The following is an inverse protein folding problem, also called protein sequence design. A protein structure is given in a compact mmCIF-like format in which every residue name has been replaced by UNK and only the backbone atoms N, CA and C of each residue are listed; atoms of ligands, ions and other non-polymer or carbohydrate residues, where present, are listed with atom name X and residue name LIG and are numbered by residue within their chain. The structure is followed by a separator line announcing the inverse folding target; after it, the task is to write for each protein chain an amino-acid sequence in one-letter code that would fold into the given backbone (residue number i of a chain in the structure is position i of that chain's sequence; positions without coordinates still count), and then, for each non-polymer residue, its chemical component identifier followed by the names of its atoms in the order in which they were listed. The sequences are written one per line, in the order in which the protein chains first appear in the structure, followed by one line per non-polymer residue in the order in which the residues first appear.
data_IF_904937637486
#
_entry.id   IF_904937637486
#
_cell.length_a   1.000
_cell.length_b   1.000
_cell.length_c   1.000
_cell.angle_alpha   90.00
_cell.angle_beta   90.00
_cell.angle_gamma   90.00
#
_symmetry.space_group_name_H-M   'P 1'
#
loop_
_entity.id
_entity.type
_entity.pdbx_description
1 polymer ?
#
# COMPACT_ATOMS: atom_id res chain seq x y z
N UNK A 1 -43.40 -32.19 -10.35
CA UNK A 1 -42.04 -32.92 -9.36
C UNK A 1 -41.14 -31.75 -9.87
N UNK A 2 -40.90 -30.75 -10.54
CA UNK A 2 -39.74 -30.35 -11.10
C UNK A 2 -39.12 -28.71 -10.26
N UNK A 3 -40.30 -28.49 -9.44
CA UNK A 3 -40.10 -27.18 -9.19
C UNK A 3 -39.15 -26.77 -7.66
N UNK A 4 -38.90 -28.28 -6.75
CA UNK A 4 -38.21 -28.17 -5.46
C UNK A 4 -36.37 -28.30 -6.12
N UNK A 5 -35.98 -29.11 -6.86
CA UNK A 5 -34.89 -29.44 -7.14
C UNK A 5 -34.39 -28.08 -7.66
N UNK A 6 -34.99 -27.23 -8.48
CA UNK A 6 -34.74 -26.17 -9.50
C UNK A 6 -35.21 -24.90 -8.65
N UNK A 7 -35.79 -24.89 -7.37
CA UNK A 7 -35.41 -24.00 -6.35
C UNK A 7 -34.61 -24.26 -5.46
N UNK A 8 -33.87 -25.39 -4.68
CA UNK A 8 -32.87 -25.56 -4.04
C UNK A 8 -31.85 -24.79 -4.65
N UNK A 9 -31.26 -25.87 -6.11
CA UNK A 9 -30.33 -24.83 -7.25
C UNK A 9 -30.12 -23.49 -7.34
N UNK A 10 -31.50 -22.69 -7.34
CA UNK A 10 -31.61 -21.16 -7.33
C UNK A 10 -30.80 -20.42 -5.84
N UNK A 11 -31.44 -21.27 -4.97
CA UNK A 11 -30.75 -21.05 -3.52
C UNK A 11 -29.51 -21.16 -3.40
N UNK A 12 -28.78 -22.15 -3.82
CA UNK A 12 -27.41 -22.65 -3.78
C UNK A 12 -26.65 -21.38 -4.69
N UNK A 13 -27.09 -21.40 -5.54
CA UNK A 13 -26.55 -20.30 -6.64
C UNK A 13 -26.57 -19.05 -6.69
N UNK A 14 -27.57 -18.58 -5.43
CA UNK A 14 -27.76 -17.35 -4.99
C UNK A 14 -26.91 -17.00 -3.79
N UNK A 15 -26.31 -18.18 -2.66
CA UNK A 15 -25.81 -17.98 -1.39
C UNK A 15 -24.49 -18.30 -2.19
N UNK A 16 -24.12 -18.74 -3.36
CA UNK A 16 -22.99 -18.70 -3.83
C UNK A 16 -22.24 -17.11 -4.22
N UNK A 17 -22.84 -16.82 -5.18
CA UNK A 17 -22.87 -15.05 -5.62
C UNK A 17 -23.09 -14.47 -4.55
N UNK A 18 -23.56 -14.67 -2.93
CA UNK A 18 -23.38 -13.55 -2.63
C UNK A 18 -22.50 -13.46 -1.60
N UNK A 19 -21.83 -14.68 -1.27
CA UNK A 19 -20.56 -14.82 -0.57
C UNK A 19 -19.58 -14.48 -1.13
N UNK A 20 -19.12 -14.77 -2.69
CA UNK A 20 -18.26 -14.56 -3.62
C UNK A 20 -18.28 -13.16 -3.30
N UNK A 21 -19.51 -12.50 -3.52
CA UNK A 21 -19.46 -10.83 -3.81
C UNK A 21 -18.41 -10.69 -2.41
N UNK A 22 -18.78 -11.16 -1.17
CA UNK A 22 -18.07 -10.35 0.09
C UNK A 22 -17.30 -10.84 -0.19
N UNK A 23 -16.15 -11.62 -0.35
CA UNK A 23 -14.69 -12.14 0.29
C UNK A 23 -14.36 -11.09 -1.30
N UNK A 24 -14.83 -10.54 -2.52
CA UNK A 24 -14.24 -9.96 -3.22
C UNK A 24 -14.17 -8.21 -2.57
N UNK A 25 -15.19 -8.14 -2.44
CA UNK A 25 -15.29 -6.47 -1.49
C UNK A 25 -14.32 -6.36 -0.51
N UNK A 26 -14.14 -7.73 0.58
CA UNK A 26 -13.51 -7.32 1.69
C UNK A 26 -12.20 -7.13 1.36
N UNK A 27 -11.50 -7.70 0.47
CA UNK A 27 -10.24 -7.88 0.08
C UNK A 27 -9.44 -6.77 -0.58
N UNK A 28 -10.52 -5.81 -1.01
CA UNK A 28 -10.02 -4.67 -1.87
C UNK A 28 -10.02 -3.46 -0.53
N UNK A 29 -11.15 -3.68 0.10
CA UNK A 29 -11.23 -2.81 1.40
C UNK A 29 -9.73 -2.64 2.48
N UNK A 30 -9.70 -4.28 2.61
CA UNK A 30 -8.09 -4.95 3.38
C UNK A 30 -7.08 -4.17 2.71
N UNK A 31 -7.02 -3.79 1.00
CA UNK A 31 -5.93 -3.47 0.39
C UNK A 31 -5.92 -2.37 0.59
N UNK A 32 -6.65 -1.58 0.87
CA UNK A 32 -7.08 0.12 0.81
C UNK A 32 -6.45 0.62 1.86
N UNK A 33 -6.76 0.20 2.81
CA UNK A 33 -6.66 0.28 4.52
C UNK A 33 -5.31 -0.21 4.79
N UNK A 34 -4.57 -1.43 4.56
CA UNK A 34 -3.28 -1.87 4.29
C UNK A 34 -2.29 -0.59 4.14
N UNK A 35 -2.23 -0.27 2.34
CA UNK A 35 -1.50 0.86 1.96
C UNK A 35 -1.50 1.88 2.81
N UNK A 36 -2.83 2.37 3.27
CA UNK A 36 -3.03 3.81 3.97
C UNK A 36 -2.14 3.40 5.60
N UNK A 37 -2.32 2.88 6.35
CA UNK A 37 -1.34 2.43 7.28
C UNK A 37 0.15 2.36 7.29
N UNK A 38 0.32 1.31 5.98
CA UNK A 38 1.74 1.31 6.02
C UNK A 38 2.71 2.33 5.36
N UNK A 39 2.00 2.88 4.63
CA UNK A 39 2.95 4.23 4.09
C UNK A 39 2.78 5.54 5.10
N UNK A 40 2.00 5.23 6.68
CA UNK A 40 1.52 6.35 7.40
C UNK A 40 2.89 5.51 8.39
N UNK A 41 3.23 3.93 8.27
CA UNK A 41 4.25 3.88 9.12
C UNK A 41 5.59 4.34 8.82
N UNK A 42 5.64 4.22 7.54
CA UNK A 42 6.67 4.28 6.35
C UNK A 42 7.31 6.17 6.98
N UNK A 43 6.63 6.89 6.56
CA UNK A 43 6.15 8.42 7.52
C UNK A 43 6.81 8.50 8.99
N UNK A 44 6.13 7.99 9.57
CA UNK A 44 6.53 7.76 11.07
C UNK A 44 8.14 6.99 11.57
N UNK A 45 8.99 6.97 10.78
CA UNK A 45 10.63 6.49 10.47
C UNK A 45 10.91 8.15 10.60
N UNK A 46 10.56 9.11 11.15
CA UNK A 46 10.91 10.40 11.09
C UNK A 46 11.59 10.29 12.26
N UNK A 47 13.01 11.37 12.28
CA UNK A 47 13.81 11.39 13.48
C UNK A 47 13.62 12.40 13.64
N UNK A 48 13.33 12.80 15.03
CA UNK A 48 12.77 14.59 15.40
C UNK A 48 14.16 14.80 15.95
N UNK A 49 15.06 14.85 16.44
CA UNK A 49 16.20 15.01 16.52
C UNK A 49 16.78 15.66 15.01
N UNK A 50 16.83 14.85 14.20
CA UNK A 50 17.95 15.46 12.78
C UNK A 50 16.80 15.81 11.65
N UNK A 51 15.52 15.77 12.31
CA UNK A 51 14.35 16.63 11.34
C UNK A 51 14.24 15.72 9.90
N UNK A 52 14.67 14.12 9.78
CA UNK A 52 14.57 13.41 8.63
C UNK A 52 14.11 12.37 8.59
N UNK A 53 13.47 11.23 7.75
CA UNK A 53 13.20 10.42 7.50
C UNK A 53 13.75 9.31 7.49
N UNK A 54 14.58 7.65 7.98
CA UNK A 54 15.11 7.46 7.97
C UNK A 54 14.41 6.42 6.85
N UNK A 55 14.96 6.59 5.08
CA UNK A 55 14.60 6.02 4.25
C UNK A 55 14.43 4.25 4.43
N UNK A 56 15.67 3.66 5.21
CA UNK A 56 15.98 2.27 5.23
C UNK A 56 14.58 1.82 6.20
N UNK A 57 14.64 2.03 7.26
CA UNK A 57 13.83 2.22 8.19
C UNK A 57 11.90 2.11 8.18
N UNK A 58 11.71 3.07 6.96
CA UNK A 58 10.77 3.61 6.32
C UNK A 58 10.07 2.41 5.74
N UNK A 59 10.89 1.75 4.93
CA UNK A 59 10.83 0.70 3.98
C UNK A 59 10.95 -0.50 4.84
N UNK A 60 11.45 -0.58 6.03
CA UNK A 60 10.88 -1.49 6.47
C UNK A 60 9.79 -1.80 7.10
N UNK A 61 9.13 -0.33 7.79
CA UNK A 61 8.14 -0.49 8.43
C UNK A 61 6.61 -0.60 7.59
N UNK A 62 6.96 -0.19 6.20
CA UNK A 62 5.82 -0.15 5.15
C UNK A 62 5.76 -1.31 4.52
N UNK A 63 7.04 -2.53 4.30
CA UNK A 63 7.13 -3.44 4.56
C UNK A 63 6.29 -4.80 5.47
N UNK A 64 6.92 -4.38 6.99
CA UNK A 64 5.78 -4.92 7.87
C UNK A 64 4.57 -4.72 8.04
N UNK A 65 4.24 -3.78 7.80
CA UNK A 65 2.68 -3.18 8.18
C UNK A 65 1.72 -4.07 6.78
N UNK A 66 2.75 -4.04 5.50
CA UNK A 66 2.07 -4.80 4.62
C UNK A 66 1.66 -6.55 4.94
N UNK A 67 3.08 -7.16 5.66
CA UNK A 67 2.91 -8.20 6.02
C UNK A 67 1.53 -8.77 6.86
N UNK A 68 1.52 -7.66 8.06
CA UNK A 68 0.63 -8.28 9.32
C UNK A 68 -0.55 -7.85 8.35
N UNK A 69 -0.53 -6.76 7.79
CA UNK A 69 -2.10 -6.52 7.43
C UNK A 69 -2.96 -7.55 5.73
N UNK A 70 -1.91 -7.91 5.04
CA UNK A 70 -2.05 -9.07 4.29
C UNK A 70 -1.82 -9.96 4.32
N UNK A 71 -1.66 -10.77 4.98
CA UNK A 71 -1.34 -11.95 6.50
C UNK A 71 -0.01 -12.32 5.36
N UNK A 72 0.70 -11.81 5.28
CA UNK A 72 2.49 -12.14 4.44
C UNK A 72 3.22 -13.29 4.97
N UNK A 73 4.19 -13.33 4.61
CA UNK A 73 5.41 -14.13 4.79
C UNK A 73 6.64 -13.03 5.12
N UNK A 74 7.93 -13.03 5.18
CA UNK A 74 8.88 -12.51 5.21
C UNK A 74 9.36 -11.52 4.34
N UNK A 75 8.92 -12.74 3.34
CA UNK A 75 9.26 -12.67 1.34
C UNK A 75 7.94 -11.85 1.25
N UNK A 76 6.98 -11.48 1.63
CA UNK A 76 6.02 -10.81 0.68
C UNK A 76 4.80 -11.83 0.43
N UNK A 77 5.38 -13.42 0.30
CA UNK A 77 4.51 -14.32 0.26
C UNK A 77 3.02 -14.35 0.64
N UNK A 78 1.78 -14.13 0.02
CA UNK A 78 0.54 -14.90 1.02
C UNK A 78 0.84 -16.31 2.00
N UNK A 79 0.39 -15.86 2.88
CA UNK A 79 0.34 -17.18 3.80
C UNK A 79 -1.04 -17.55 3.10
N UNK A 80 -1.21 -19.15 3.63
CA UNK A 80 -2.54 -19.94 3.12
C UNK A 80 -3.92 -19.46 3.42
N UNK A 81 -3.92 -18.75 4.56
CA UNK A 81 -5.53 -18.03 4.44
C UNK A 81 -5.60 -16.77 3.96
N UNK A 82 -4.73 -15.98 3.60
CA UNK A 82 -4.39 -14.47 2.76
C UNK A 82 -5.51 -14.57 1.56
N UNK A 83 -6.19 -13.11 1.72
CA UNK A 83 -7.26 -12.94 0.69
C UNK A 83 -6.44 -12.98 -0.65
N UNK A 84 -5.17 -12.86 -0.76
CA UNK A 84 -4.52 -12.32 -1.86
C UNK A 84 -3.56 -13.86 -2.80
N UNK A 85 -3.46 -14.13 -3.71
CA UNK A 85 -2.96 -15.33 -4.55
C UNK A 85 -1.75 -15.42 -4.90
N UNK A 86 -0.93 -13.64 -5.23
CA UNK A 86 0.04 -13.24 -5.60
C UNK A 86 0.85 -12.64 -4.47
N UNK A 87 2.49 -12.75 -4.68
CA UNK A 87 2.95 -11.76 -3.78
C UNK A 87 2.65 -9.59 -4.15
N UNK A 88 2.86 -9.21 -3.45
CA UNK A 88 1.98 -7.56 -3.83
C UNK A 88 3.24 -7.09 -4.61
N UNK A 89 3.38 -6.33 -5.65
CA UNK A 89 3.91 -5.05 -6.32
C UNK A 89 4.04 -4.10 -5.69
N UNK A 90 4.81 -3.34 -5.61
CA UNK A 90 4.66 -1.63 -4.75
C UNK A 90 5.65 -0.80 -5.61
N UNK A 91 5.29 0.26 -5.61
CA UNK A 91 6.26 1.74 -5.79
C UNK A 91 5.90 2.34 -4.20
N UNK A 92 7.07 2.64 -3.46
CA UNK A 92 6.95 3.42 -2.05
C UNK A 92 8.00 4.19 -2.25
N UNK A 93 7.62 5.69 -2.22
CA UNK A 93 8.81 6.65 -2.36
C UNK A 93 8.74 7.64 -1.05
N UNK A 94 9.99 7.81 -0.24
CA UNK A 94 10.29 8.47 1.22
C UNK A 94 10.97 9.77 0.09
N UNK A 95 10.17 11.22 1.16
CA UNK A 95 10.89 12.17 0.38
C UNK A 95 10.93 13.10 1.51
N UNK A 96 12.07 13.52 1.56
CA UNK A 96 12.35 14.45 3.09
C UNK A 96 12.78 16.34 2.11
N UNK A 97 12.88 16.40 0.87
CA UNK A 97 13.01 17.82 0.67
C UNK A 97 14.81 17.86 0.17
N UNK A 98 14.62 17.92 1.13
CA UNK A 98 16.76 17.71 1.47
C UNK A 98 17.78 17.50 1.34
N UNK A 99 18.21 17.34 0.22
CA UNK A 99 19.40 16.32 -0.03
C UNK A 99 20.56 17.04 0.82
N UNK A 100 21.70 16.12 1.28
CA UNK A 100 22.96 16.50 1.89
C UNK A 100 24.08 15.45 0.84
N UNK A 101 25.07 16.03 1.54
CA UNK A 101 26.24 15.11 0.62
C UNK A 101 26.59 13.59 1.35
N UNK A 102 25.84 13.25 2.08
CA UNK A 102 25.73 11.80 2.74
C UNK A 102 24.52 11.13 2.20
N UNK A 103 23.62 11.90 1.96
CA UNK A 103 22.10 11.47 1.26
C UNK A 103 21.27 11.69 0.63
N UNK A 104 20.55 11.18 -0.22
CA UNK A 104 19.54 12.04 -1.03
C UNK A 104 18.24 12.62 -0.52
N UNK A 105 17.85 13.28 -1.39
CA UNK A 105 16.36 14.21 -0.99
C UNK A 105 14.95 13.15 -0.57
N UNK A 106 15.38 11.78 -1.03
CA UNK A 106 14.66 11.00 -1.19
C UNK A 106 14.94 9.67 -1.82
N UNK A 107 14.09 8.84 -1.90
CA UNK A 107 14.11 7.22 -2.26
C UNK A 107 13.41 6.75 -2.78
N UNK A 108 12.74 6.20 -4.21
CA UNK A 108 12.10 5.51 -4.50
C UNK A 108 12.50 4.03 -4.59
N UNK A 109 11.45 3.09 -4.03
CA UNK A 109 11.79 1.60 -4.21
C UNK A 109 10.77 0.97 -4.81
N UNK A 110 10.46 0.31 -5.84
CA UNK A 110 10.32 -0.82 -6.77
C UNK A 110 10.53 -1.98 -6.29
N UNK A 111 9.20 -2.70 -5.82
CA UNK A 111 9.02 -4.07 -5.36
C UNK A 111 7.98 -4.91 -6.58
N UNK A 112 8.92 -5.45 -7.09
CA UNK A 112 7.68 -6.55 -8.24
C UNK A 112 8.44 -8.03 -8.51
N UNK A 113 7.99 -9.15 -8.47
CA UNK A 113 8.74 -10.18 -9.13
C UNK A 113 9.70 -10.67 -8.47
N UNK A 114 9.82 -10.95 -6.84
CA UNK A 114 10.77 -10.31 -5.82
C UNK A 114 11.89 -10.15 -6.02
N UNK A 115 12.19 -9.09 -6.46
CA UNK A 115 12.97 -8.00 -7.02
C UNK A 115 12.68 -6.78 -6.68
N UNK A 116 13.70 -5.83 -6.06
CA UNK A 116 13.79 -4.82 -5.06
C UNK A 116 14.79 -3.74 -5.69
N UNK A 117 14.37 -2.25 -6.37
CA UNK A 117 15.02 -1.83 -7.07
C UNK A 117 15.08 -0.03 -6.43
N UNK A 118 15.98 0.19 -5.80
CA UNK A 118 16.40 1.44 -5.24
C UNK A 118 16.38 2.75 -6.33
N UNK A 119 16.05 3.92 -5.89
CA UNK A 119 16.37 5.05 -7.10
C UNK A 119 16.08 6.36 -5.91
N UNK A 120 17.97 7.05 -6.08
CA UNK A 120 17.65 7.98 -5.37
C UNK A 120 17.28 9.21 -5.94
N UNK A 121 16.64 10.07 -5.32
CA UNK A 121 15.39 11.39 -5.51
C UNK A 121 16.24 12.26 -5.43
N UNK A 122 16.59 13.44 -6.52
CA UNK A 122 17.58 14.87 -5.95
C UNK A 122 16.56 16.01 -5.20
N UNK A 123 17.39 16.26 -4.10
CA UNK A 123 16.33 17.89 -3.55
C UNK A 123 15.92 19.20 -4.45
N UNK A 124 14.37 18.93 -4.42
CA UNK A 124 13.96 19.85 -5.21
C UNK A 124 12.88 21.01 -3.83
N UNK A 125 13.24 20.01 -2.51
CA UNK A 125 11.95 21.09 -1.80
C UNK A 125 11.36 20.41 -1.63
N UNK A 126 9.87 21.41 -0.73
CA UNK A 126 8.57 21.13 -0.87
C UNK A 126 7.90 22.83 -1.82
N UNK A 127 6.96 22.14 -2.35
CA UNK A 127 6.00 21.17 -2.85
C UNK A 127 6.73 20.53 -3.79
N UNK A 128 6.43 18.72 -3.26
CA UNK A 128 6.92 18.05 -4.30
C UNK A 128 5.98 17.17 -4.85
N UNK A 129 5.91 17.08 -6.72
CA UNK A 129 4.60 16.40 -7.26
C UNK A 129 5.11 14.89 -7.58
N UNK A 130 4.22 13.52 -7.15
CA UNK A 130 4.84 12.28 -7.65
C UNK A 130 3.89 11.69 -8.63
N UNK A 131 4.68 11.09 -9.66
CA UNK A 131 3.48 10.40 -10.61
C UNK A 131 3.66 9.11 -10.07
N UNK A 132 2.57 8.35 -9.63
CA UNK A 132 2.43 6.54 -9.47
C UNK A 132 2.03 6.22 -10.86
N UNK A 133 2.14 4.82 -10.98
CA UNK A 133 1.88 3.79 -11.73
C UNK A 133 0.32 4.23 -12.15
N UNK A 134 -0.31 4.44 -13.44
CA UNK A 134 -1.59 4.57 -13.61
C UNK A 134 -1.75 6.10 -14.31
N UNK A 135 -0.45 6.70 -13.49
CA UNK A 135 -0.51 8.20 -13.98
C UNK A 135 -1.04 9.40 -12.51
N UNK A 136 -1.22 8.81 -11.67
CA UNK A 136 -1.87 9.34 -10.45
C UNK A 136 -1.37 10.24 -9.82
N UNK A 137 -1.18 11.51 -9.91
CA UNK A 137 -0.25 12.50 -8.99
C UNK A 137 -0.80 12.48 -7.71
N UNK A 138 0.33 12.83 -6.85
CA UNK A 138 0.19 12.70 -5.72
C UNK A 138 1.40 14.12 -5.09
N UNK A 139 1.19 15.00 -4.41
CA UNK A 139 1.90 16.80 -4.53
C UNK A 139 2.12 16.15 -2.61
N UNK A 140 3.25 16.27 -2.27
CA UNK A 140 3.70 16.51 -0.61
C UNK A 140 4.00 17.96 -0.76
N UNK A 141 3.82 18.13 0.66
CA UNK A 141 4.08 19.78 1.06
C UNK A 141 5.08 20.01 2.13
N UNK A 142 4.90 18.95 2.34
CA UNK A 142 6.56 18.47 3.52
C UNK A 142 7.05 17.09 3.60
N UNK A 143 7.79 16.39 4.29
CA UNK A 143 8.20 15.31 4.58
C UNK A 143 7.28 14.38 4.59
N UNK A 144 7.08 13.01 3.62
CA UNK A 144 6.70 11.99 3.98
C UNK A 144 6.78 11.03 2.63
N UNK A 145 5.68 10.15 2.91
CA UNK A 145 5.60 8.97 2.23
C UNK A 145 4.60 8.64 0.83
N UNK A 146 4.43 8.33 0.08
CA UNK A 146 3.62 7.67 -0.59
C UNK A 146 3.62 6.71 -1.91
N UNK A 147 2.78 5.62 -1.69
CA UNK A 147 3.07 4.13 -2.18
C UNK A 147 1.83 3.60 -3.08
N UNK A 148 2.35 3.15 -4.10
CA UNK A 148 0.99 2.30 -4.75
C UNK A 148 1.21 0.88 -4.73
N UNK A 149 0.34 -0.01 -4.54
CA UNK A 149 0.39 -1.40 -4.09
C UNK A 149 -0.54 -2.32 -5.11
N UNK A 150 -0.32 -3.22 -5.62
CA UNK A 150 -0.56 -3.79 -6.66
C UNK A 150 -0.94 -5.22 -6.43
N UNK A 151 -1.83 -5.77 -5.94
CA UNK A 151 -1.84 -7.51 -5.43
C UNK A 151 -2.38 -8.15 -6.36
N UNK A 152 -2.72 -9.47 -6.93
CA UNK A 152 -3.95 -10.35 -7.27
C UNK A 152 -4.59 -11.00 -5.65
N UNK A 153 -6.29 -11.35 -6.28
CA UNK A 153 -6.53 -11.71 -5.00
C UNK A 153 -6.81 -13.12 -5.38
N UNK A 154 -7.12 -14.20 -4.45
CA UNK A 154 -8.00 -15.51 -4.82
C UNK A 154 -8.77 -15.65 -5.20
N UNK A 155 -8.97 -16.47 -6.36
CA UNK A 155 -10.10 -16.99 -7.36
C UNK A 155 -10.78 -17.68 -6.41
N UNK A 156 -12.19 -17.08 -6.49
CA UNK A 156 -13.44 -17.85 -5.48
C UNK A 156 -14.17 -18.42 -6.97
N UNK A 157 -14.12 -17.59 -8.51
CA UNK A 157 -14.53 -18.23 -9.46
C UNK A 157 -14.25 -17.24 -11.00
N UNK A 158 -13.76 -17.82 -11.63
CA UNK A 158 -13.31 -16.35 -12.78
C UNK A 158 -11.67 -15.96 -12.73
N UNK A 159 -11.64 -15.06 -13.79
CA UNK A 159 -10.12 -14.34 -13.68
C UNK A 159 -9.31 -13.99 -12.64
N UNK A 160 -8.20 -14.13 -12.49
CA UNK A 160 -7.46 -13.24 -11.21
C UNK A 160 -7.74 -11.44 -11.47
N UNK A 161 -8.15 -10.50 -10.44
CA UNK A 161 -8.70 -9.70 -10.40
C UNK A 161 -7.21 -9.15 -9.85
N UNK A 162 -6.58 -7.86 -10.74
CA UNK A 162 -5.27 -7.41 -9.75
C UNK A 162 -5.87 -5.95 -9.15
N UNK A 163 -5.57 -5.71 -7.82
CA UNK A 163 -6.36 -4.93 -7.09
C UNK A 163 -5.12 -4.16 -7.03
N UNK A 164 -5.07 -2.47 -7.75
CA UNK A 164 -4.09 -1.51 -6.99
C UNK A 164 -4.79 -0.28 -6.02
N UNK A 165 -4.25 0.03 -5.07
CA UNK A 165 -4.27 1.22 -4.22
C UNK A 165 -3.55 2.19 -3.79
N UNK A 166 -3.14 2.88 -3.88
CA UNK A 166 -2.61 3.99 -3.04
C UNK A 166 -2.66 4.80 -1.59
N UNK A 167 -1.81 4.98 -1.27
CA UNK A 167 -1.99 6.58 -0.12
C UNK A 167 -0.70 7.43 0.04
N UNK A 168 -0.94 8.27 0.40
CA UNK A 168 0.64 9.32 0.67
C UNK A 168 0.01 9.96 1.95
N UNK A 169 0.74 10.04 3.05
CA UNK A 169 1.12 10.53 4.78
C UNK A 169 2.51 11.13 4.37
N UNK A 170 2.18 12.60 5.09
CA UNK A 170 3.29 13.27 4.80
C UNK A 170 3.09 13.84 7.04
N UNK A 171 4.65 14.60 7.31
CA UNK A 171 4.99 15.02 8.49
C UNK A 171 4.11 16.86 8.85
N UNK A 172 3.36 16.66 9.59
CA UNK A 172 2.95 18.43 10.06
C UNK A 172 3.51 18.43 10.90
N UNK A 173 3.70 19.56 11.66
CA UNK A 173 3.84 19.96 12.62
C UNK A 173 2.60 20.76 13.50
N UNK A 174 2.23 20.63 14.24
CA UNK A 174 0.87 20.70 15.13
C UNK A 174 0.88 20.79 16.39
N UNK A 175 1.18 22.30 17.31
CA UNK A 175 0.98 22.55 18.58
C UNK A 175 2.74 22.43 19.12
N UNK A 176 3.74 22.65 18.46
CA UNK A 176 4.70 21.91 18.87
C UNK A 176 4.92 20.13 18.53
N UNK A 177 3.98 19.23 18.54
CA UNK A 177 4.44 17.81 18.09
C UNK A 177 4.26 18.35 16.87
N UNK A 178 5.22 16.99 16.17
CA UNK A 178 5.30 16.30 15.25
C UNK A 178 4.84 14.90 14.82
N UNK A 179 3.38 15.15 13.65
CA UNK A 179 2.29 14.03 13.64
C UNK A 179 2.54 13.96 11.81
N UNK A 180 1.83 12.54 11.87
CA UNK A 180 2.13 11.73 10.89
C UNK A 180 0.34 11.80 10.12
N UNK A 181 0.22 12.99 9.39
CA UNK A 181 -1.53 12.98 8.27
C UNK A 181 -1.40 12.29 7.39
N UNK A 182 -2.26 11.52 6.86
CA UNK A 182 -2.56 10.76 5.56
C UNK A 182 -3.19 12.04 5.04
N UNK A 183 -2.87 12.33 3.81
CA UNK A 183 -3.11 13.18 2.73
C UNK A 183 -3.78 12.86 1.36
N UNK A 184 -4.10 11.32 1.10
CA UNK A 184 -4.68 11.11 0.24
C UNK A 184 -4.94 9.69 0.11
N UNK A 185 -6.00 9.19 -0.27
CA UNK A 185 -5.95 7.64 -0.89
C UNK A 185 -7.06 6.93 -1.66
N UNK A 186 -6.95 5.99 -2.59
CA UNK A 186 -8.30 5.28 -3.12
C UNK A 186 -8.87 4.66 -1.83
#
# INVERSE_FOLDING_TARGET
MVALPLALMMFIVLVLAVRTSQDVFSADVVLKNSVAVAVKAAADQFDRENLQIDFRRARRAFEKMLQENLELKGNLEPRKYSAFSGRPAYTLIVYDGQASKKRPAGVQYIYGDGKLTETEIPGEGFPRTFVLPGGIKVTLHSPGAVAEVGVNSKKVFGNEVVYRRWAAARIVQRDQEWIVVLVGKD
#
